data_IF_927060307819
#
_entry.id   IF_927060307819
#
_cell.length_a   1.000
_cell.length_b   1.000
_cell.length_c   1.000
_cell.angle_alpha   90.00
_cell.angle_beta   90.00
_cell.angle_gamma   90.00
#
_symmetry.space_group_name_H-M   'P 1'
#
loop_
_entity.id
_entity.type
_entity.pdbx_description
1 polymer ?
#
# COMPACT_ATOMS: atom_id res chain seq x y z
N UNK A 1 22.17 4.56 -18.91
CA UNK A 1 21.84 4.52 -17.18
C UNK A 1 22.47 2.72 -16.74
N UNK A 2 23.58 2.34 -16.32
CA UNK A 2 24.06 1.41 -16.12
C UNK A 2 23.86 0.74 -15.43
N UNK A 3 23.66 -0.94 -15.27
CA UNK A 3 23.55 -1.88 -14.85
C UNK A 3 24.01 -1.47 -12.96
N UNK A 4 25.34 -0.81 -13.13
CA UNK A 4 25.85 -0.46 -11.56
C UNK A 4 24.63 0.15 -10.78
N UNK A 5 24.36 1.22 -11.72
CA UNK A 5 23.80 2.40 -10.82
C UNK A 5 22.49 1.76 -10.15
N UNK A 6 21.71 0.74 -11.13
CA UNK A 6 20.48 -0.38 -10.13
C UNK A 6 21.04 -0.52 -9.39
N UNK A 7 21.88 -1.42 -9.13
CA UNK A 7 22.32 -2.54 -8.66
C UNK A 7 22.54 -1.50 -6.57
N UNK A 8 23.19 -0.44 -6.51
CA UNK A 8 23.59 0.60 -5.86
C UNK A 8 22.46 0.93 -5.27
N UNK A 9 21.22 1.57 -6.37
CA UNK A 9 20.02 2.22 -5.45
C UNK A 9 19.21 1.00 -4.94
N UNK A 10 19.44 -0.44 -5.36
CA UNK A 10 18.85 -1.41 -4.78
C UNK A 10 19.43 -2.07 -3.58
N UNK A 11 20.60 -1.80 -3.00
CA UNK A 11 21.04 -2.13 -2.50
C UNK A 11 21.15 -0.66 -0.81
N UNK A 12 20.46 0.06 -1.43
CA UNK A 12 20.13 1.73 -0.95
C UNK A 12 19.09 1.45 -0.13
N UNK A 13 18.58 0.69 -1.20
CA UNK A 13 16.53 0.33 -0.61
C UNK A 13 17.12 -0.96 0.45
N UNK A 14 17.04 -1.98 0.40
CA UNK A 14 17.27 -2.95 0.97
C UNK A 14 17.99 -2.62 2.80
N UNK A 15 18.77 -1.30 2.42
CA UNK A 15 19.62 -1.30 3.69
C UNK A 15 18.87 0.03 4.33
N UNK A 16 17.60 0.41 3.74
CA UNK A 16 17.02 1.31 4.38
C UNK A 16 15.74 0.86 5.25
N UNK A 17 15.42 -0.17 4.63
CA UNK A 17 14.11 -1.25 5.31
C UNK A 17 14.39 -2.04 6.61
N UNK A 18 13.93 -1.93 7.71
CA UNK A 18 14.44 -2.63 8.45
C UNK A 18 13.34 -4.03 8.23
N UNK A 19 13.79 -5.20 9.28
CA UNK A 19 13.12 -6.63 8.67
C UNK A 19 11.43 -6.14 8.90
N UNK A 20 10.93 -5.56 9.65
CA UNK A 20 9.49 -4.83 10.35
C UNK A 20 8.78 -4.33 8.55
N UNK A 21 9.43 -3.55 8.15
CA UNK A 21 9.31 -2.85 7.07
C UNK A 21 8.64 -4.07 6.17
N UNK A 22 9.57 -5.21 5.76
CA UNK A 22 8.65 -5.87 5.01
C UNK A 22 7.60 -6.98 5.46
N UNK A 23 7.23 -6.98 7.08
CA UNK A 23 6.03 -7.70 7.17
C UNK A 23 4.77 -7.12 6.82
N UNK A 24 4.73 -6.16 6.14
CA UNK A 24 3.82 -4.99 5.93
C UNK A 24 3.53 -4.90 4.29
N UNK A 25 4.33 -5.64 3.77
CA UNK A 25 4.46 -5.25 2.19
C UNK A 25 3.60 -7.00 1.51
N UNK A 26 3.09 -6.82 0.65
CA UNK A 26 2.50 -7.92 0.00
C UNK A 26 3.73 -8.43 -0.75
N UNK A 27 3.77 -9.63 -0.78
CA UNK A 27 4.88 -10.10 -1.53
C UNK A 27 4.25 -10.34 -2.75
N UNK A 28 5.50 -10.56 -4.39
CA UNK A 28 5.09 -11.04 -5.73
C UNK A 28 3.94 -12.29 -5.40
N UNK A 29 3.89 -13.37 -4.97
CA UNK A 29 3.08 -14.89 -4.80
C UNK A 29 1.63 -14.22 -4.45
N UNK A 30 1.43 -13.61 -3.33
CA UNK A 30 0.37 -12.62 -2.30
C UNK A 30 -0.37 -11.84 -3.52
N UNK A 31 0.27 -11.37 -4.28
CA UNK A 31 -0.34 -10.07 -5.06
C UNK A 31 -0.77 -11.53 -6.64
N UNK A 32 -0.02 -12.11 -6.61
CA UNK A 32 -0.59 -13.23 -7.69
C UNK A 32 -1.73 -13.42 -7.42
N UNK A 33 -1.87 -14.16 -5.91
CA UNK A 33 -3.16 -14.74 -5.27
C UNK A 33 -4.14 -14.00 -5.84
N UNK A 34 -4.01 -12.55 -4.89
CA UNK A 34 -4.87 -11.39 -5.16
C UNK A 34 -5.74 -11.60 -5.96
N UNK A 35 -5.07 -11.38 -7.38
CA UNK A 35 -5.30 -11.01 -8.57
C UNK A 35 -6.39 -12.04 -9.68
N UNK A 36 -5.48 -13.81 -9.52
CA UNK A 36 -6.06 -15.02 -9.53
C UNK A 36 -7.57 -15.05 -8.63
N UNK A 37 -7.52 -14.43 -7.36
CA UNK A 37 -8.92 -15.14 -6.70
C UNK A 37 -10.07 -13.65 -7.37
N UNK A 38 -9.85 -12.99 -8.17
CA UNK A 38 -10.98 -11.81 -9.27
C UNK A 38 -10.74 -11.06 -8.36
N UNK A 39 -9.48 -9.77 -7.25
CA UNK A 39 -9.32 -8.94 -7.10
C UNK A 39 -8.75 -7.96 -8.12
N UNK A 40 -8.81 -6.63 -8.50
CA UNK A 40 -8.46 -5.73 -9.51
C UNK A 40 -7.22 -4.69 -8.58
N UNK A 41 -6.58 -4.49 -9.17
CA UNK A 41 -5.38 -3.56 -8.52
C UNK A 41 -6.16 -2.20 -9.47
N UNK A 42 -5.98 -1.19 -8.68
CA UNK A 42 -6.59 0.24 -9.48
C UNK A 42 -5.74 1.42 -9.49
N UNK A 43 -5.13 1.69 -10.48
CA UNK A 43 -4.64 2.97 -10.32
C UNK A 43 -5.25 4.14 -10.09
N UNK A 44 -6.15 4.92 -9.02
CA UNK A 44 -6.66 5.58 -8.69
C UNK A 44 -6.18 7.73 -9.26
N UNK A 45 -5.21 7.20 -9.55
CA UNK A 45 -4.49 9.15 -9.95
C UNK A 45 -4.66 9.87 -8.98
N UNK A 46 -5.15 9.84 -7.40
CA UNK A 46 -4.92 10.30 -6.31
C UNK A 46 -3.47 10.51 -5.73
N UNK A 47 -3.06 11.63 -5.74
CA UNK A 47 -1.99 11.94 -4.93
C UNK A 47 -1.43 11.31 -3.86
N UNK A 48 0.08 10.98 -3.47
CA UNK A 48 0.20 9.93 -2.85
C UNK A 48 -0.06 10.44 -1.25
N UNK A 49 0.05 12.14 -1.02
CA UNK A 49 -1.04 12.60 0.46
C UNK A 49 -2.56 12.27 0.56
N UNK A 50 -3.01 11.79 -0.63
CA UNK A 50 -4.07 10.88 0.00
C UNK A 50 -4.32 9.56 0.76
N UNK A 51 -3.51 8.79 0.15
CA UNK A 51 -3.10 7.32 1.34
C UNK A 51 -2.66 7.39 2.43
N UNK A 52 -1.95 8.51 2.74
CA UNK A 52 -1.24 9.08 4.16
C UNK A 52 -2.45 9.14 5.22
N UNK A 53 -3.47 10.14 4.79
CA UNK A 53 -4.37 10.86 5.07
C UNK A 53 -5.45 9.81 5.32
N UNK A 54 -5.83 8.72 3.95
CA UNK A 54 -6.50 7.66 4.49
C UNK A 54 -6.29 6.59 5.52
N UNK A 55 -5.07 6.43 5.49
CA UNK A 55 -4.20 5.63 6.41
C UNK A 55 -4.67 6.24 8.09
N UNK A 56 -4.32 7.26 7.97
CA UNK A 56 -4.54 8.46 9.52
C UNK A 56 -5.65 8.29 10.06
N UNK A 57 -7.08 8.49 9.06
CA UNK A 57 -8.06 8.39 9.67
C UNK A 57 -8.49 7.34 9.85
N UNK A 58 -8.62 5.81 9.70
CA UNK A 58 -8.62 4.78 9.50
C UNK A 58 -7.83 3.55 10.72
N UNK A 59 -6.50 4.44 11.16
CA UNK A 59 -6.07 4.14 12.52
C UNK A 59 -6.31 4.34 13.32
N UNK A 60 -7.50 5.85 13.73
CA UNK A 60 -8.47 6.30 14.87
C UNK A 60 -9.98 5.55 14.72
N UNK A 61 -9.93 4.63 13.93
CA UNK A 61 -11.09 3.95 14.57
C UNK A 61 -10.97 2.94 15.57
N UNK A 62 -11.79 2.40 16.21
CA UNK A 62 -12.09 1.88 17.45
C UNK A 62 -12.04 0.11 17.15
N UNK A 63 -12.60 0.28 15.63
CA UNK A 63 -12.82 -1.08 15.76
C UNK A 63 -13.10 -1.12 14.17
N UNK A 64 -12.78 -2.34 13.42
CA UNK A 64 -12.89 -2.47 12.15
C UNK A 64 -14.74 -2.17 11.54
N UNK A 65 -15.05 -1.43 10.58
CA UNK A 65 -16.62 -1.09 10.37
C UNK A 65 -16.92 -1.56 9.16
N UNK A 66 -16.30 -2.84 8.56
CA UNK A 66 -16.50 -3.50 7.50
C UNK A 66 -17.55 -2.42 6.53
N UNK A 67 -18.66 -2.92 6.54
CA UNK A 67 -19.23 -2.11 5.05
C UNK A 67 -19.29 -1.02 4.96
N UNK A 68 -19.02 -0.35 6.73
CA UNK A 68 -19.60 0.99 6.62
C UNK A 68 -18.21 1.86 6.73
N UNK A 69 -17.15 1.35 6.22
CA UNK A 69 -15.50 1.50 5.74
C UNK A 69 -15.88 3.35 5.30
N UNK A 70 -16.77 3.47 4.10
CA UNK A 70 -16.78 4.34 3.34
C UNK A 70 -17.64 5.51 3.98
N UNK A 71 -18.79 5.19 5.09
CA UNK A 71 -18.64 5.89 5.91
C UNK A 71 -18.18 6.25 6.95
N UNK A 72 -17.45 5.67 7.44
CA UNK A 72 -16.12 5.81 8.53
C UNK A 72 -15.27 6.84 8.12
N UNK A 73 -14.55 6.62 6.89
CA UNK A 73 -13.44 7.17 5.97
C UNK A 73 -14.06 7.73 4.47
N UNK A 74 -15.05 9.19 5.01
CA UNK A 74 -15.60 9.10 3.63
C UNK A 74 -14.48 9.60 2.85
N UNK A 75 -13.17 9.96 2.85
CA UNK A 75 -12.13 9.98 1.51
C UNK A 75 -12.24 9.47 0.94
N UNK A 76 -12.61 7.65 1.11
CA UNK A 76 -12.54 6.50 0.30
C UNK A 76 -13.66 6.60 -0.62
N UNK A 77 -14.73 7.18 -0.70
CA UNK A 77 -15.94 7.97 -1.59
C UNK A 77 -14.93 8.77 -3.18
N UNK A 78 -13.67 9.27 -2.83
CA UNK A 78 -13.03 10.10 -3.82
C UNK A 78 -12.06 9.29 -4.46
N UNK A 79 -11.94 7.90 -4.74
CA UNK A 79 -11.20 7.20 -5.11
C UNK A 79 -11.91 5.90 -6.25
#
# INVERSE_FOLDING_TARGET
MDIIGYQFILEKMEHSMTNKDWEILIIDDQMAQFIINGYMILETGVGPTINETIIKELNKLDSNPRDLVTDSVPLLKEI
#
